data_IF_059020032093
#
_entry.id   IF_059020032093
#
_cell.length_a   1.000
_cell.length_b   1.000
_cell.length_c   1.000
_cell.angle_alpha   90.00
_cell.angle_beta   90.00
_cell.angle_gamma   90.00
#
_symmetry.space_group_name_H-M   'P 1'
#
loop_
_entity.id
_entity.type
_entity.pdbx_description
1 polymer ?
#
# COMPACT_ATOMS: atom_id res chain seq x y z
N UNK A 1 -12.00 -0.77 5.33
CA UNK A 1 -10.94 0.13 5.89
C UNK A 1 -12.72 1.45 7.19
N UNK A 2 -12.92 1.90 6.55
CA UNK A 2 -14.20 3.15 6.85
C UNK A 2 -14.27 2.75 8.27
N UNK A 3 -15.63 1.70 8.58
CA UNK A 3 -15.81 1.11 9.98
C UNK A 3 -15.02 0.19 10.66
N UNK A 4 -14.05 -0.05 10.79
CA UNK A 4 -12.96 -0.37 11.53
C UNK A 4 -11.76 0.78 11.90
N UNK A 5 -11.77 1.38 11.29
CA UNK A 5 -11.46 3.07 11.61
C UNK A 5 -12.41 3.87 12.95
N UNK A 6 -13.26 3.41 12.88
CA UNK A 6 -14.53 4.01 13.83
C UNK A 6 -14.53 3.71 15.16
N UNK A 7 -14.48 1.54 14.79
CA UNK A 7 -14.64 0.83 16.07
C UNK A 7 -13.86 0.99 17.23
N UNK A 8 -12.41 0.80 16.23
CA UNK A 8 -10.50 1.00 17.37
C UNK A 8 -10.46 2.46 17.54
N UNK A 9 -10.71 2.34 18.65
CA UNK A 9 -9.84 4.27 19.06
C UNK A 9 -8.18 3.78 19.68
N UNK A 10 -8.04 2.75 20.01
CA UNK A 10 -6.70 2.25 20.34
C UNK A 10 -6.02 1.45 19.67
N UNK A 11 -4.81 1.50 18.89
CA UNK A 11 -4.16 0.46 17.82
C UNK A 11 -4.49 0.87 16.93
N UNK A 12 -4.50 1.82 16.41
CA UNK A 12 -5.20 1.83 15.11
C UNK A 12 -4.55 1.68 13.70
N UNK A 13 -2.97 1.99 13.76
CA UNK A 13 -2.31 1.51 13.33
C UNK A 13 -1.85 -0.09 12.73
N UNK A 14 -2.10 -1.13 13.95
CA UNK A 14 -2.06 -2.16 14.45
C UNK A 14 -3.46 -2.97 13.18
N UNK A 15 -4.40 -2.69 13.85
CA UNK A 15 -5.77 -2.56 12.99
C UNK A 15 -5.86 -2.54 11.22
N UNK A 16 -5.44 -1.40 10.79
CA UNK A 16 -5.31 -0.62 9.57
C UNK A 16 -4.55 -1.65 8.90
N UNK A 17 -2.89 -2.00 9.57
CA UNK A 17 -2.14 -3.24 9.44
C UNK A 17 -2.85 -4.77 8.62
N UNK A 18 -3.66 -5.18 9.70
CA UNK A 18 -3.92 -6.37 9.71
C UNK A 18 -5.11 -6.18 8.50
N UNK A 19 -5.95 -5.79 8.19
CA UNK A 19 -7.15 -5.51 7.37
C UNK A 19 -6.24 -5.43 6.16
N UNK A 20 -5.35 -4.08 6.11
CA UNK A 20 -4.39 -4.29 4.54
C UNK A 20 -3.75 -5.59 4.33
N UNK A 21 -2.81 -6.26 5.53
CA UNK A 21 -2.50 -7.78 5.69
C UNK A 21 -3.23 -8.80 4.84
N UNK A 22 -4.79 -8.40 4.36
CA UNK A 22 -5.35 -9.44 3.61
C UNK A 22 -4.74 -9.36 2.37
N UNK A 23 -4.84 -8.15 1.58
CA UNK A 23 -4.66 -8.12 0.58
C UNK A 23 -2.95 -9.18 0.11
N UNK A 24 -2.31 -8.36 1.08
CA UNK A 24 -1.19 -9.28 0.97
C UNK A 24 -1.14 -10.18 0.34
N UNK A 25 -1.87 -11.58 1.71
CA UNK A 25 -2.38 -12.73 2.07
C UNK A 25 -2.51 -13.46 0.41
N UNK A 26 -3.79 -12.87 -0.29
CA UNK A 26 -4.43 -12.59 -1.45
C UNK A 26 -3.25 -12.73 -2.67
N UNK A 27 -2.49 -11.76 -2.34
CA UNK A 27 -1.47 -12.04 -2.88
C UNK A 27 -0.22 -13.24 -3.24
N UNK A 28 -0.21 -13.90 -1.83
CA UNK A 28 0.53 -14.88 -1.87
C UNK A 28 -0.51 -16.03 -2.53
N UNK A 29 -1.60 -16.14 -2.04
CA UNK A 29 -2.61 -17.17 -2.18
C UNK A 29 -3.48 -17.21 -3.41
N UNK A 30 -3.63 -16.20 -4.29
CA UNK A 30 -3.51 -15.99 -5.73
C UNK A 30 -3.09 -16.35 -7.09
N UNK A 31 -1.64 -16.03 -6.87
CA UNK A 31 -0.90 -16.47 -7.92
C UNK A 31 -0.31 -18.37 -7.78
N UNK A 32 -0.06 -18.65 -6.30
CA UNK A 32 -0.22 -19.58 -6.12
C UNK A 32 -1.58 -20.72 -6.93
N UNK A 33 -2.49 -20.69 -6.35
CA UNK A 33 -3.49 -20.97 -7.44
C UNK A 33 -3.69 -20.92 -8.69
N UNK A 34 -3.53 -20.09 -8.94
CA UNK A 34 -3.80 -19.42 -10.39
C UNK A 34 -2.75 -20.55 -11.30
N UNK A 35 -1.27 -20.62 -10.63
CA UNK A 35 -0.32 -21.15 -11.59
C UNK A 35 -0.56 -22.93 -11.23
N UNK A 36 -0.91 -23.45 -10.36
CA UNK A 36 -1.48 -24.64 -9.96
C UNK A 36 -2.75 -24.90 -11.14
N UNK A 37 -3.80 -24.19 -11.42
CA UNK A 37 -4.88 -24.48 -12.21
C UNK A 37 -4.37 -23.87 -14.07
N UNK A 38 -3.46 -23.42 -14.14
CA UNK A 38 -3.31 -23.19 -15.58
C UNK A 38 -2.33 -24.11 -15.84
N UNK A 39 -0.95 -24.32 -15.46
CA UNK A 39 0.27 -24.68 -16.15
C UNK A 39 0.12 -26.41 -15.15
N UNK A 40 -0.44 -26.57 -13.97
CA UNK A 40 -0.26 -28.07 -13.23
C UNK A 40 -1.31 -28.96 -13.84
N UNK A 41 -2.48 -28.63 -13.93
CA UNK A 41 -3.59 -28.94 -13.99
C UNK A 41 -4.23 -28.71 -15.80
N UNK A 42 -3.55 -28.09 -16.14
CA UNK A 42 -4.13 -27.74 -17.76
C UNK A 42 -5.53 -27.21 -17.40
N UNK A 43 -6.10 -26.53 -16.22
CA UNK A 43 -7.42 -25.96 -16.50
C UNK A 43 -7.53 -24.85 -17.38
N UNK A 44 -8.65 -25.37 -18.42
CA UNK A 44 -9.35 -23.60 -19.52
C UNK A 44 -8.84 -22.62 -18.42
N UNK A 45 -8.79 -21.20 -18.77
CA UNK A 45 -8.74 -20.36 -18.60
C UNK A 45 -9.85 -19.81 -17.83
N UNK A 46 -11.11 -20.08 -19.02
CA UNK A 46 -12.48 -19.57 -18.53
C UNK A 46 -12.66 -20.34 -16.82
N UNK A 47 -12.50 -21.63 -16.94
CA UNK A 47 -12.82 -22.70 -15.53
C UNK A 47 -12.04 -21.92 -14.35
N UNK A 48 -10.69 -21.55 -14.82
CA UNK A 48 -9.86 -21.24 -12.96
C UNK A 48 -10.57 -19.82 -12.69
N UNK A 49 -10.47 -18.92 -14.08
CA UNK A 49 -11.56 -17.58 -13.60
C UNK A 49 -12.49 -18.25 -12.53
N UNK A 50 -13.32 -19.17 -13.15
CA UNK A 50 -14.93 -19.43 -12.05
C UNK A 50 -14.71 -19.69 -10.63
N UNK A 51 -13.68 -20.61 -10.89
CA UNK A 51 -12.78 -21.94 -9.52
C UNK A 51 -12.52 -20.56 -8.47
N UNK A 52 -12.16 -19.13 -9.02
CA UNK A 52 -11.49 -18.25 -7.87
C UNK A 52 -12.88 -17.42 -7.82
N UNK A 53 -13.90 -17.27 -8.35
CA UNK A 53 -15.09 -16.82 -8.32
C UNK A 53 -16.18 -17.37 -7.08
N UNK A 54 -16.02 -18.64 -7.40
CA UNK A 54 -16.68 -19.76 -5.99
C UNK A 54 -15.13 -19.96 -5.28
N UNK A 55 -14.09 -19.23 -5.22
CA UNK A 55 -13.56 -19.53 -3.53
C UNK A 55 -13.75 -17.94 -3.06
N UNK A 56 -14.05 -16.72 -3.97
CA UNK A 56 -14.49 -15.54 -3.33
C UNK A 56 -15.60 -15.71 -2.65
N UNK A 57 -17.06 -16.12 -3.66
CA UNK A 57 -18.22 -15.92 -2.94
C UNK A 57 -18.57 -16.43 -1.25
N UNK A 58 -18.12 -17.52 -1.17
CA UNK A 58 -18.21 -17.53 0.44
C UNK A 58 -17.38 -16.42 1.58
N UNK A 59 -16.35 -15.94 1.27
CA UNK A 59 -15.67 -15.28 1.62
C UNK A 59 -16.48 -13.62 1.83
N UNK A 60 -16.78 -13.04 0.81
CA UNK A 60 -17.28 -12.12 0.81
C UNK A 60 -19.00 -12.37 1.36
N UNK A 61 -19.61 -13.47 1.24
CA UNK A 61 -21.00 -14.04 1.86
C UNK A 61 -20.64 -13.22 3.70
N UNK A 62 -19.46 -14.29 3.74
CA UNK A 62 -19.18 -14.18 5.56
C UNK A 62 -18.44 -12.90 6.03
N UNK A 63 -17.96 -11.78 4.73
CA UNK A 63 -17.99 -10.47 5.49
C UNK A 63 -19.39 -9.77 5.44
N UNK A 64 -19.88 -9.82 4.52
CA UNK A 64 -21.73 -9.25 5.05
C UNK A 64 -21.96 -9.54 5.68
N UNK A 65 -21.83 -10.72 6.49
CA UNK A 65 -22.56 -11.31 7.80
C UNK A 65 -21.73 -10.70 8.65
N UNK A 66 -20.69 -10.51 9.18
CA UNK A 66 -19.57 -10.41 9.48
C UNK A 66 -19.52 -9.16 10.23
N UNK A 67 -19.51 -8.21 9.16
CA UNK A 67 -18.99 -6.34 9.13
C UNK A 67 -20.71 -5.88 9.38
N UNK A 68 -20.42 -5.45 11.12
CA UNK A 68 -21.23 -4.83 11.58
C UNK A 68 -21.10 -3.28 11.44
N UNK A 69 -21.72 -2.94 11.60
CA UNK A 69 -21.82 -1.07 11.91
C UNK A 69 -21.30 -0.77 13.22
N UNK A 70 -20.58 0.17 13.82
CA UNK A 70 -19.92 0.72 14.98
C UNK A 70 -21.46 0.65 15.54
N UNK A 71 -21.42 0.59 17.09
CA UNK A 71 -22.38 0.66 17.69
C UNK A 71 -22.15 1.80 18.40
N UNK A 72 -23.57 2.50 17.75
CA UNK A 72 -23.48 4.26 18.46
C UNK A 72 -23.50 4.23 19.62
N UNK A 73 -22.24 4.63 20.06
CA UNK A 73 -22.37 4.71 22.01
C UNK A 73 -22.58 6.25 21.56
N UNK A 74 -24.20 6.77 22.17
CA UNK A 74 -24.80 7.62 22.85
C UNK A 74 -24.29 8.65 23.11
N UNK A 75 -24.12 10.25 22.73
CA UNK A 75 -24.90 11.08 23.23
C UNK A 75 -25.34 12.35 22.25
N UNK A 76 -26.24 12.60 22.02
CA UNK A 76 -27.71 13.57 21.51
C UNK A 76 -27.30 14.16 20.26
N UNK A 77 -28.38 13.44 19.81
CA UNK A 77 -28.80 14.11 18.70
C UNK A 77 -29.38 13.48 17.14
N UNK A 78 -29.34 12.30 16.99
CA UNK A 78 -29.80 12.15 15.31
C UNK A 78 -31.67 12.25 15.14
N UNK A 79 -31.81 12.44 16.12
CA UNK A 79 -33.47 12.89 15.79
C UNK A 79 -33.35 14.46 15.28
N UNK A 80 -32.53 15.36 15.91
CA UNK A 80 -32.34 16.44 14.95
C UNK A 80 -31.47 16.28 13.90
N UNK A 81 -30.54 15.58 13.77
CA UNK A 81 -29.71 15.48 12.67
C UNK A 81 -31.08 15.50 11.09
N UNK A 82 -31.55 14.38 11.38
CA UNK A 82 -32.44 14.02 10.23
C UNK A 82 -33.34 15.85 9.94
N UNK A 83 -33.52 16.92 10.57
CA UNK A 83 -34.55 17.84 10.55
C UNK A 83 -32.96 18.54 10.03
N UNK A 84 -31.58 18.72 10.80
CA UNK A 84 -30.80 20.11 10.02
C UNK A 84 -29.96 19.48 9.22
N UNK A 85 -30.29 17.76 8.60
CA UNK A 85 -29.48 17.82 7.25
C UNK A 85 -30.00 18.52 6.26
N UNK A 86 -31.54 18.70 6.04
CA UNK A 86 -32.00 19.18 5.37
C UNK A 86 -31.57 20.88 5.36
N UNK A 87 -31.50 21.66 6.39
CA UNK A 87 -30.88 23.15 6.38
C UNK A 87 -29.53 23.07 6.44
N UNK A 88 -28.19 22.30 6.45
CA UNK A 88 -27.33 22.40 5.89
C UNK A 88 -26.51 21.28 5.36
N UNK A 89 -26.36 21.45 4.31
CA UNK A 89 -25.50 20.85 3.58
C UNK A 89 -24.03 21.17 3.98
N UNK A 90 -22.92 20.37 4.92
CA UNK A 90 -21.77 20.30 5.60
C UNK A 90 -20.95 20.91 3.93
N UNK A 91 -20.73 22.26 3.97
CA UNK A 91 -19.65 22.69 2.92
C UNK A 91 -18.58 21.85 2.99
N UNK A 92 -18.15 21.31 1.41
CA UNK A 92 -17.18 20.21 1.47
C UNK A 92 -16.40 20.59 2.22
N UNK A 93 -15.80 20.57 3.06
CA UNK A 93 -14.84 21.39 3.74
C UNK A 93 -12.83 20.74 2.82
N UNK A 94 -12.91 22.02 1.97
CA UNK A 94 -11.47 21.51 1.32
C UNK A 94 -10.39 21.90 1.95
N UNK A 95 -10.51 22.66 3.25
CA UNK A 95 -9.51 23.63 3.82
C UNK A 95 -7.98 22.37 3.83
N UNK A 96 -8.77 21.05 4.10
CA UNK A 96 -7.48 19.94 3.86
C UNK A 96 -6.60 20.03 2.78
N UNK A 97 -6.98 20.18 1.54
CA UNK A 97 -6.92 20.22 0.39
C UNK A 97 -5.56 21.84 0.03
N UNK A 98 -5.83 22.62 1.14
CA UNK A 98 -5.18 24.02 0.50
C UNK A 98 -3.34 23.47 1.62
N UNK A 99 -3.84 22.46 2.63
CA UNK A 99 -2.66 22.68 3.70
C UNK A 99 -1.26 21.84 3.07
N UNK A 100 -0.46 22.97 2.92
CA UNK A 100 1.19 22.60 2.45
C UNK A 100 1.30 21.37 2.81
N UNK A 101 1.60 21.05 3.73
CA UNK A 101 1.68 19.98 4.75
C UNK A 101 1.36 18.61 3.91
N UNK A 102 -0.18 18.29 3.70
CA UNK A 102 -0.74 17.31 3.47
C UNK A 102 -0.48 17.57 2.06
N UNK A 103 -0.39 18.51 1.41
CA UNK A 103 -0.07 18.69 -0.53
C UNK A 103 1.52 17.47 -0.52
N UNK A 104 2.39 17.94 0.01
CA UNK A 104 3.85 17.38 0.07
C UNK A 104 3.59 16.21 0.66
N UNK A 105 3.12 15.61 1.56
CA UNK A 105 2.68 14.19 2.15
C UNK A 105 2.14 13.62 0.83
N UNK A 106 0.98 14.12 0.26
CA UNK A 106 0.29 13.84 -0.96
C UNK A 106 1.36 13.49 -2.00
N UNK A 107 2.32 14.13 -2.78
CA UNK A 107 3.50 14.34 -3.42
C UNK A 107 4.69 13.15 -3.26
N UNK A 108 5.14 13.23 -2.16
CA UNK A 108 5.87 12.44 -1.54
C UNK A 108 5.04 10.76 -1.52
N UNK A 109 4.17 10.79 -1.42
CA UNK A 109 3.68 9.32 -1.56
C UNK A 109 3.13 8.76 -2.87
N UNK A 110 2.37 9.87 -3.36
CA UNK A 110 2.41 9.46 -4.92
C UNK A 110 3.45 9.57 -5.81
N UNK A 111 4.86 10.05 -5.97
CA UNK A 111 6.17 9.78 -6.30
C UNK A 111 7.11 8.77 -5.78
N UNK A 112 6.40 7.88 -4.10
CA UNK A 112 7.00 6.77 -4.15
C UNK A 112 6.07 5.84 -4.57
N UNK A 113 4.71 5.33 -5.20
CA UNK A 113 4.16 4.60 -5.37
C UNK A 113 4.45 4.47 -7.03
N UNK A 114 4.59 5.61 -7.71
CA UNK A 114 4.84 6.15 -9.40
C UNK A 114 5.77 4.66 -9.74
N UNK A 115 6.65 4.43 -8.87
CA UNK A 115 8.24 3.16 -9.10
C UNK A 115 7.59 2.08 -8.13
N UNK A 116 7.05 2.53 -6.73
CA UNK A 116 6.86 1.12 -5.92
C UNK A 116 6.17 -0.25 -6.50
N UNK A 117 5.42 -0.38 -7.48
CA UNK A 117 5.28 -1.52 -7.86
C UNK A 117 5.71 -2.06 -9.54
N UNK A 118 6.44 -0.94 -10.03
CA UNK A 118 7.65 -1.74 -10.94
C UNK A 118 8.18 -2.92 -10.67
N UNK A 119 8.96 -3.35 -10.21
CA UNK A 119 9.68 -4.43 -9.19
C UNK A 119 8.99 -5.39 -9.06
N UNK A 120 7.52 -5.18 -8.71
CA UNK A 120 6.63 -6.20 -8.15
C UNK A 120 6.32 -6.80 -9.43
N UNK A 121 5.88 -5.48 -10.80
CA UNK A 121 5.26 -6.62 -11.64
C UNK A 121 6.82 -7.25 -12.84
N UNK A 122 7.69 -7.03 -12.61
CA UNK A 122 8.67 -7.42 -13.10
C UNK A 122 9.55 -8.17 -12.84
N UNK A 123 9.51 -8.86 -11.23
CA UNK A 123 10.81 -9.47 -11.05
C UNK A 123 10.42 -10.80 -11.38
N UNK A 124 9.75 -11.12 -12.12
CA UNK A 124 9.53 -12.36 -12.45
C UNK A 124 9.97 -12.45 -14.04
N UNK A 125 9.85 -11.40 -14.55
CA UNK A 125 10.36 -11.33 -15.63
C UNK A 125 11.60 -11.40 -15.70
N UNK A 126 12.12 -10.87 -14.98
CA UNK A 126 14.22 -10.60 -14.60
C UNK A 126 14.43 -11.57 -14.33
N UNK A 127 14.09 -12.32 -13.16
CA UNK A 127 14.57 -13.75 -13.09
C UNK A 127 14.22 -14.68 -14.26
N UNK A 128 13.01 -14.33 -15.47
CA UNK A 128 13.45 -15.26 -16.56
C UNK A 128 14.09 -14.74 -17.58
N UNK A 129 14.99 -13.57 -17.31
CA UNK A 129 15.60 -12.71 -18.46
C UNK A 129 16.83 -13.11 -17.97
N UNK A 130 17.18 -14.19 -16.94
CA UNK A 130 18.46 -14.16 -16.25
C UNK A 130 18.39 -15.66 -16.52
N UNK A 131 17.31 -16.19 -16.99
CA UNK A 131 17.48 -17.77 -17.19
C UNK A 131 16.99 -18.65 -16.70
N UNK A 132 16.24 -18.36 -15.32
CA UNK A 132 16.16 -18.96 -14.59
C UNK A 132 14.91 -19.51 -14.67
N UNK A 133 14.40 -21.12 -14.07
CA UNK A 133 13.06 -21.89 -14.33
C UNK A 133 11.89 -21.07 -13.78
N UNK A 134 10.94 -21.06 -14.66
CA UNK A 134 9.51 -20.59 -14.74
C UNK A 134 8.92 -20.71 -12.92
N UNK A 135 9.06 -21.69 -12.72
CA UNK A 135 8.41 -22.58 -11.34
C UNK A 135 9.15 -21.43 -9.93
N UNK A 136 10.36 -21.92 -10.12
CA UNK A 136 10.85 -20.64 -8.84
C UNK A 136 10.74 -19.20 -9.54
N UNK A 137 10.36 -18.27 -10.32
CA UNK A 137 10.16 -17.12 -11.01
C UNK A 137 9.15 -16.63 -10.24
N UNK A 138 7.88 -17.20 -10.60
CA UNK A 138 6.99 -17.27 -10.41
C UNK A 138 6.41 -17.03 -8.99
N UNK A 139 7.09 -17.94 -8.14
CA UNK A 139 6.94 -17.58 -6.62
C UNK A 139 7.65 -16.32 -6.33
N UNK A 140 8.37 -15.91 -7.10
CA UNK A 140 9.25 -14.66 -6.52
C UNK A 140 8.54 -13.54 -5.93
N UNK A 141 7.09 -12.96 -6.54
CA UNK A 141 5.93 -12.65 -6.24
C UNK A 141 5.05 -12.58 -5.17
N UNK A 142 4.89 -14.11 -4.66
CA UNK A 142 4.23 -14.43 -3.78
C UNK A 142 5.31 -14.40 -2.21
N UNK A 143 7.02 -14.32 -2.76
CA UNK A 143 7.56 -13.84 -1.56
C UNK A 143 7.50 -12.75 -1.25
N UNK A 144 7.27 -11.69 -2.43
CA UNK A 144 7.64 -10.11 -1.84
C UNK A 144 6.04 -9.98 -1.23
N UNK A 145 4.78 -10.33 -1.45
CA UNK A 145 3.54 -10.81 -0.54
C UNK A 145 3.49 -10.79 0.65
N UNK A 146 4.32 -12.45 1.01
CA UNK A 146 4.47 -12.72 1.62
C UNK A 146 5.21 -12.07 3.06
N UNK A 147 6.36 -11.60 2.52
CA UNK A 147 7.43 -10.21 3.54
C UNK A 147 6.48 -9.10 3.63
N UNK A 148 5.54 -8.72 2.96
CA UNK A 148 5.14 -7.75 2.91
C UNK A 148 4.11 -7.79 4.15
N UNK A 149 3.50 -8.56 4.04
CA UNK A 149 2.55 -9.28 5.11
C UNK A 149 3.11 -8.62 6.64
N UNK A 150 4.14 -8.89 6.81
CA UNK A 150 5.06 -8.54 8.01
C UNK A 150 5.03 -7.03 7.77
N UNK A 151 5.76 -6.63 6.92
CA UNK A 151 5.99 -5.25 6.49
C UNK A 151 4.87 -4.36 6.55
N UNK A 152 3.16 -5.11 7.10
CA UNK A 152 2.36 -3.55 6.91
C UNK A 152 1.53 -4.09 8.57
N UNK A 153 2.04 -4.81 8.88
CA UNK A 153 1.69 -5.49 10.35
C UNK A 153 2.90 -4.57 11.62
N UNK A 154 3.55 -5.16 11.26
CA UNK A 154 5.21 -5.03 12.46
C UNK A 154 5.43 -3.32 12.68
N UNK A 155 5.56 -2.39 11.41
CA UNK A 155 5.49 -1.23 10.87
C UNK A 155 4.85 -0.53 11.55
N UNK A 156 3.02 -1.12 11.51
CA UNK A 156 2.10 -0.43 12.04
C UNK A 156 1.78 -0.26 13.33
N UNK A 157 2.52 -1.15 14.17
CA UNK A 157 2.67 -1.58 15.44
C UNK A 157 3.66 -0.15 15.98
N UNK A 158 5.13 -0.21 15.60
CA UNK A 158 5.61 0.24 15.70
C UNK A 158 5.48 1.99 15.52
N UNK A 159 4.69 2.35 14.83
CA UNK A 159 4.24 3.76 14.23
C UNK A 159 3.57 4.19 15.57
N UNK A 160 3.21 3.39 16.07
CA UNK A 160 1.93 3.93 17.55
C UNK A 160 3.20 4.63 18.32
N UNK A 161 4.59 4.17 18.55
CA UNK A 161 5.47 4.03 19.44
C UNK A 161 6.23 5.09 19.06
N UNK A 162 6.88 5.62 17.48
CA UNK A 162 7.84 5.97 16.71
C UNK A 162 7.47 6.98 16.14
N UNK A 163 6.19 7.18 15.47
CA UNK A 163 5.42 8.67 14.65
C UNK A 163 5.58 7.90 13.14
N UNK A 164 4.13 8.34 12.88
CA UNK A 164 3.63 7.41 11.87
C UNK A 164 4.62 7.63 10.35
N UNK A 165 5.06 9.37 10.30
CA UNK A 165 6.02 9.95 9.29
C UNK A 165 7.40 9.39 9.11
N UNK A 166 7.84 9.51 10.16
CA UNK A 166 9.45 8.62 10.68
C UNK A 166 9.46 7.39 9.92
N UNK A 167 8.17 7.04 10.26
CA UNK A 167 8.42 5.11 10.26
C UNK A 167 8.10 5.13 8.55
N UNK A 168 7.46 5.64 7.96
CA UNK A 168 6.85 5.81 6.44
C UNK A 168 7.96 6.72 5.99
N UNK A 169 9.21 7.36 6.30
CA UNK A 169 10.32 7.79 5.57
C UNK A 169 11.25 6.95 5.29
N UNK A 170 11.59 6.72 6.86
CA UNK A 170 12.85 5.35 6.55
C UNK A 170 12.19 4.30 6.08
N UNK A 171 11.02 3.78 5.73
CA UNK A 171 10.44 2.62 4.82
C UNK A 171 10.61 2.83 3.57
N UNK A 172 10.63 4.28 3.07
CA UNK A 172 10.41 4.62 1.68
C UNK A 172 12.00 4.67 1.26
N UNK A 173 12.69 5.18 1.85
CA UNK A 173 14.23 5.49 2.18
C UNK A 173 15.26 3.60 1.32
N UNK A 174 14.60 2.87 2.79
CA UNK A 174 15.21 1.78 2.69
C UNK A 174 14.65 0.96 1.26
N UNK A 175 12.91 1.12 0.98
CA UNK A 175 12.86 0.64 -0.21
C UNK A 175 13.15 1.28 -1.23
N UNK A 176 13.84 2.32 -1.47
CA UNK A 176 14.42 2.91 -2.54
C UNK A 176 15.84 2.61 -2.60
N UNK A 177 16.39 2.17 -1.95
CA UNK A 177 18.23 2.11 -1.63
C UNK A 177 17.53 0.36 -2.28
N UNK A 178 17.08 -0.55 -1.59
CA UNK A 178 16.75 -2.06 -2.06
C UNK A 178 16.40 -2.14 -3.56
N UNK A 179 15.87 -0.89 -3.89
CA UNK A 179 15.19 -1.13 -5.57
C UNK A 179 16.04 -0.94 -6.42
N UNK A 180 17.34 -0.05 -5.80
CA UNK A 180 18.36 0.41 -6.47
C UNK A 180 19.31 -0.67 -6.61
N UNK A 181 19.34 -1.66 -5.32
CA UNK A 181 20.17 -2.69 -5.90
C UNK A 181 19.77 -3.93 -6.70
N UNK A 182 18.49 -3.84 -6.86
CA UNK A 182 18.02 -4.90 -7.56
C UNK A 182 18.42 -5.66 -8.76
N UNK A 183 18.93 -5.41 -9.83
CA UNK A 183 19.78 -5.60 -10.76
C UNK A 183 21.35 -6.17 -9.84
N UNK A 184 22.03 -5.97 -8.98
CA UNK A 184 22.77 -6.96 -8.56
C UNK A 184 22.96 -8.36 -8.47
N UNK A 185 21.07 -8.24 -7.83
CA UNK A 185 20.69 -9.59 -7.41
C UNK A 185 20.35 -10.54 -8.46
N UNK A 186 21.69 -12.13 -9.47
CA UNK A 186 21.25 -12.34 -10.27
C UNK A 186 21.09 -13.56 -9.88
N UNK A 187 20.94 -14.57 -9.22
CA UNK A 187 21.06 -15.59 -8.43
C UNK A 187 19.82 -15.82 -7.52
N UNK A 188 19.23 -17.11 -7.78
CA UNK A 188 17.72 -17.73 -7.29
C UNK A 188 17.96 -17.07 -5.46
N UNK A 189 18.96 -17.49 -4.64
CA UNK A 189 19.01 -16.97 -3.38
C UNK A 189 19.25 -15.27 -3.21
N UNK A 190 19.55 -14.95 -3.97
CA UNK A 190 19.64 -13.46 -3.88
C UNK A 190 18.74 -12.78 -4.43
N UNK A 191 17.53 -13.32 -5.09
CA UNK A 191 16.46 -12.49 -5.65
C UNK A 191 15.63 -12.97 -4.41
N UNK A 192 15.69 -14.50 -3.73
CA UNK A 192 14.75 -14.04 -2.81
C UNK A 192 15.15 -13.08 -1.49
N UNK A 193 16.54 -13.10 -1.23
CA UNK A 193 16.68 -12.36 -0.28
C UNK A 193 16.19 -10.89 -0.48
N UNK A 194 16.31 -10.53 -1.71
CA UNK A 194 15.80 -8.73 -2.33
C UNK A 194 14.56 -8.92 -2.16
N UNK A 195 13.70 -9.69 -2.89
CA UNK A 195 12.29 -9.59 -2.37
C UNK A 195 11.75 -9.80 -0.84
N UNK A 196 12.45 -10.33 -0.23
CA UNK A 196 12.48 -10.50 1.33
C UNK A 196 12.48 -9.35 1.88
N UNK A 197 13.67 -8.59 1.37
CA UNK A 197 13.65 -6.99 2.31
C UNK A 197 13.16 -6.09 1.62
N UNK A 198 12.48 -5.76 -0.05
CA UNK A 198 11.77 -5.03 -0.44
C UNK A 198 9.99 -5.52 -0.21
N UNK A 199 9.68 -6.51 -0.07
CA UNK A 199 8.16 -6.79 0.39
C UNK A 199 8.22 -6.33 1.66
N UNK A 200 8.64 -6.48 2.95
CA UNK A 200 8.63 -5.71 4.26
C UNK A 200 8.88 -3.87 4.30
N UNK A 201 10.16 -3.67 3.47
CA UNK A 201 9.69 -2.17 3.17
C UNK A 201 8.92 -1.37 2.71
N UNK A 202 8.63 -1.78 1.41
CA UNK A 202 7.34 -1.55 0.61
C UNK A 202 6.00 -1.72 1.51
N UNK A 203 5.65 -2.90 1.67
CA UNK A 203 4.71 -3.29 2.86
C UNK A 203 4.32 -2.35 4.04
N UNK A 204 5.28 -1.81 4.55
CA UNK A 204 5.60 -0.18 5.35
C UNK A 204 4.57 0.47 4.80
N UNK A 205 4.97 1.00 3.89
CA UNK A 205 4.52 2.12 3.26
C UNK A 205 3.50 2.13 2.71
N UNK A 206 2.56 0.84 2.31
CA UNK A 206 1.16 1.00 1.90
C UNK A 206 0.19 0.66 3.14
N UNK A 207 1.09 0.82 4.61
CA UNK A 207 0.22 0.53 5.74
C UNK A 207 0.37 2.06 5.90
N UNK A 208 1.20 2.50 6.10
CA UNK A 208 1.53 3.98 6.98
C UNK A 208 1.00 4.70 6.80
N UNK A 209 0.95 4.48 4.99
CA UNK A 209 0.26 6.17 3.70
C UNK A 209 -1.04 6.42 4.57
N UNK A 210 -1.62 5.64 5.19
CA UNK A 210 -3.26 5.92 5.21
C UNK A 210 -3.45 6.64 6.86
N UNK A 211 -2.24 6.55 7.49
CA UNK A 211 -1.88 6.67 8.56
C UNK A 211 -1.87 7.79 8.92
N UNK A 212 -0.72 8.18 8.27
CA UNK A 212 0.12 9.50 8.04
C UNK A 212 -1.22 10.90 7.48
N UNK A 213 -2.16 10.41 6.34
CA UNK A 213 -2.79 11.03 6.30
C UNK A 213 -3.87 11.39 7.13
N UNK A 214 -3.97 10.55 7.77
CA UNK A 214 -4.99 10.86 9.00
C UNK A 214 -4.97 11.57 9.90
N UNK A 215 -3.68 11.32 10.32
CA UNK A 215 -3.07 12.15 11.02
C UNK A 215 -3.21 13.83 11.48
N UNK A 216 -3.11 14.02 10.26
CA UNK A 216 -3.10 15.62 9.19
C UNK A 216 -4.58 16.26 9.29
N UNK A 217 -5.95 14.66 9.29
CA UNK A 217 -6.96 15.27 9.29
C UNK A 217 -7.91 15.11 10.45
N UNK A 218 -8.80 16.00 10.57
CA UNK A 218 -10.01 16.34 11.35
C UNK A 218 -10.94 15.71 11.13
N UNK A 219 -11.39 14.88 12.14
CA UNK A 219 -12.61 13.93 11.89
C UNK A 219 -13.62 14.40 10.86
N UNK A 220 -13.80 15.23 10.73
CA UNK A 220 -14.69 15.79 9.65
C UNK A 220 -14.02 16.22 7.83
N UNK A 221 -12.76 16.08 8.19
CA UNK A 221 -11.90 16.45 6.63
C UNK A 221 -11.26 15.29 6.49
N UNK A 222 -11.37 14.35 7.29
CA UNK A 222 -11.08 12.36 7.14
C UNK A 222 -11.27 11.98 5.83
N UNK A 223 -12.37 11.95 5.57
CA UNK A 223 -12.88 11.25 4.20
C UNK A 223 -12.36 12.31 3.05
N UNK A 224 -12.59 13.53 3.16
CA UNK A 224 -11.94 14.64 1.68
C UNK A 224 -10.28 14.40 1.86
N UNK A 225 -9.18 13.89 2.59
CA UNK A 225 -7.91 13.53 2.86
C UNK A 225 -7.34 12.37 2.34
N UNK A 226 -8.21 11.47 2.71
CA UNK A 226 -8.46 9.81 2.42
C UNK A 226 -8.53 9.87 0.70
N UNK A 227 -9.86 10.52 0.27
CA UNK A 227 -10.49 10.53 -1.09
C UNK A 227 -8.73 11.10 -2.06
N UNK A 228 -8.49 12.93 -1.44
CA UNK A 228 -7.50 12.86 -2.04
C UNK A 228 -6.24 12.35 -2.21
N UNK A 229 -6.02 11.82 -1.34
CA UNK A 229 -4.53 11.18 -1.35
C UNK A 229 -4.58 9.89 -2.15
N UNK A 230 -5.90 9.08 -1.69
CA UNK A 230 -5.99 8.00 -2.89
C UNK A 230 -6.03 7.92 -4.45
N UNK A 231 -6.98 9.30 -4.77
CA UNK A 231 -7.00 9.97 -6.45
C UNK A 231 -5.30 9.94 -6.58
N UNK A 232 -4.56 11.19 -5.94
CA UNK A 232 -2.93 11.02 -6.29
C UNK A 232 -2.32 9.57 -6.49
N UNK A 233 -2.86 8.69 -5.47
CA UNK A 233 -1.78 7.24 -5.70
C UNK A 233 -2.38 6.91 -7.01
N UNK A 234 -3.70 6.97 -7.10
CA UNK A 234 -4.39 6.07 -8.44
C UNK A 234 -3.38 6.22 -10.12
N UNK A 235 -3.38 7.90 -9.66
CA UNK A 235 -2.87 8.40 -11.08
C UNK A 235 -1.43 8.01 -11.45
N UNK A 236 -0.64 8.15 -10.16
CA UNK A 236 0.62 7.82 -10.25
C UNK A 236 0.61 6.48 -10.59
N UNK A 237 0.00 5.64 -9.84
CA UNK A 237 -0.10 3.89 -10.33
C UNK A 237 -0.33 3.74 -11.72
N UNK A 238 -0.99 4.36 -12.25
CA UNK A 238 -1.60 4.34 -14.01
C UNK A 238 -0.59 4.85 -14.75
N UNK A 239 0.11 5.76 -14.39
CA UNK A 239 0.89 6.33 -15.52
C UNK A 239 2.39 5.39 -15.02
N UNK A 240 2.69 4.20 -14.00
CA UNK A 240 3.63 4.21 -13.20
C UNK A 240 4.39 2.71 -14.34
N UNK A 241 3.05 2.33 -14.54
CA UNK A 241 2.75 0.70 -15.15
C UNK A 241 3.27 0.85 -16.35
N UNK A 242 2.86 1.79 -17.33
CA UNK A 242 3.25 2.07 -18.71
C UNK A 242 4.27 2.56 -19.00
N UNK A 243 5.16 3.35 -18.19
CA UNK A 243 6.54 3.85 -17.59
C UNK A 243 7.79 2.90 -17.71
N UNK A 244 7.33 2.09 -16.74
CA UNK A 244 7.91 1.21 -16.52
C UNK A 244 8.40 -0.07 -17.46
N UNK A 245 7.09 -0.29 -18.38
CA UNK A 245 7.71 -0.85 -19.66
C UNK A 245 7.83 -0.17 -20.70
N UNK A 246 8.21 0.87 -20.87
CA UNK A 246 8.82 1.43 -22.12
C UNK A 246 10.24 1.66 -21.38
N UNK A 247 10.39 1.90 -20.61
CA UNK A 247 12.23 1.73 -19.93
C UNK A 247 12.81 0.13 -19.68
N UNK A 248 12.05 -0.72 -19.37
CA UNK A 248 12.32 -1.94 -19.81
C UNK A 248 12.60 -2.43 -21.06
N UNK A 249 11.60 -2.07 -22.29
CA UNK A 249 11.74 -2.84 -23.32
C UNK A 249 12.75 -1.49 -24.40
N UNK A 250 13.13 -0.29 -23.76
CA UNK A 250 14.13 0.56 -24.46
C UNK A 250 15.46 0.69 -23.69
N UNK A 251 15.61 0.51 -22.12
CA UNK A 251 17.02 0.70 -21.78
C UNK A 251 16.82 -0.72 -20.55
N UNK A 252 16.08 -1.36 -20.33
CA UNK A 252 16.74 -2.68 -20.15
C UNK A 252 16.64 -2.63 -18.65
N UNK A 253 16.41 -3.59 -17.37
CA UNK A 253 16.40 -3.28 -15.99
C UNK A 253 17.06 -2.76 -15.00
N UNK A 254 18.24 -2.27 -15.51
CA UNK A 254 18.81 -1.25 -14.66
C UNK A 254 18.01 0.19 -14.94
N UNK A 255 17.76 0.37 -15.71
CA UNK A 255 17.10 1.72 -16.32
C UNK A 255 15.67 1.72 -15.20
N UNK A 256 14.90 0.33 -15.08
CA UNK A 256 13.75 0.51 -14.34
C UNK A 256 14.25 0.27 -12.87
N UNK A 257 15.24 -0.65 -12.45
CA UNK A 257 15.70 -0.34 -11.48
C UNK A 257 15.97 1.15 -10.86
N UNK A 258 16.92 2.10 -11.57
CA UNK A 258 17.40 3.22 -11.07
C UNK A 258 15.86 3.81 -10.81
N UNK A 259 15.11 4.15 -11.45
CA UNK A 259 13.61 4.75 -12.11
C UNK A 259 12.59 4.57 -10.97
N UNK A 260 12.74 3.14 -10.25
CA UNK A 260 11.91 2.83 -9.08
C UNK A 260 12.43 3.20 -7.53
N UNK A 261 13.74 3.42 -7.08
CA UNK A 261 14.71 3.32 -6.71
C UNK A 261 14.61 4.98 -6.19
N UNK A 262 15.01 5.71 -7.27
CA UNK A 262 15.11 7.36 -7.03
C UNK A 262 13.42 7.60 -7.03
N UNK A 263 12.59 7.39 -7.67
CA UNK A 263 10.80 7.51 -6.82
C UNK A 263 10.79 7.13 -5.54
N UNK A 264 11.25 6.28 -4.93
CA UNK A 264 10.99 6.03 -3.76
C UNK A 264 11.85 6.70 -2.99
N UNK A 265 12.96 7.11 -3.09
CA UNK A 265 14.08 8.32 -2.76
C UNK A 265 13.58 9.38 -2.33
N UNK A 266 12.87 9.99 -3.67
CA UNK A 266 12.75 11.14 -3.54
C UNK A 266 11.25 11.26 -2.63
N UNK A 267 10.44 10.33 -3.13
CA UNK A 267 8.95 10.65 -2.59
C UNK A 267 8.93 10.22 -0.75
N UNK A 268 10.19 9.30 -0.41
CA UNK A 268 10.65 9.53 1.46
C UNK A 268 11.10 10.67 1.42
N UNK A 269 11.94 11.87 0.65
CA UNK A 269 12.68 12.76 1.08
C UNK A 269 11.28 13.87 1.45
N UNK A 270 10.27 13.65 0.47
CA UNK A 270 9.45 14.70 0.88
C UNK A 270 8.63 14.21 2.01
N UNK A 271 8.41 13.52 1.89
CA UNK A 271 7.43 12.68 3.36
C UNK A 271 7.89 12.85 4.66
N UNK A 272 9.67 13.13 4.67
CA UNK A 272 10.25 13.89 5.62
C UNK A 272 10.24 14.84 5.71
N UNK A 273 10.74 15.66 4.45
CA UNK A 273 9.74 17.17 4.78
C UNK A 273 8.73 17.34 5.02
N UNK A 274 7.55 16.93 4.81
CA UNK A 274 5.90 17.10 5.41
C UNK A 274 6.33 17.28 6.84
N UNK A 275 7.16 16.10 7.44
CA UNK A 275 6.98 16.03 8.61
C UNK A 275 8.07 17.32 9.37
N UNK A 276 8.73 17.44 8.83
CA UNK A 276 9.96 18.72 9.53
C UNK A 276 9.02 20.10 9.40
N UNK A 277 8.06 20.09 8.49
CA UNK A 277 7.23 21.09 8.65
C UNK A 277 6.27 20.82 9.34
N UNK A 278 5.91 19.81 9.95
CA UNK A 278 4.69 19.90 11.18
C UNK A 278 4.93 19.77 12.38
N UNK A 279 6.43 18.90 12.55
CA UNK A 279 7.25 19.40 13.96
C UNK A 279 8.49 19.40 13.49
N UNK A 280 9.26 20.27 14.12
CA UNK A 280 10.92 20.15 13.98
C UNK A 280 11.40 19.08 15.03
N UNK A 281 10.93 18.78 15.99
CA UNK A 281 11.22 17.54 17.16
C UNK A 281 11.37 16.50 16.07
N UNK A 282 12.01 15.49 15.51
CA UNK A 282 12.28 14.87 14.95
C UNK A 282 11.48 13.42 15.88
N UNK A 283 11.71 13.51 17.08
CA UNK A 283 11.62 12.29 18.16
C UNK A 283 10.08 12.79 19.30
N UNK A 284 8.92 13.93 18.76
CA UNK A 284 8.10 14.08 19.07
C UNK A 284 6.85 13.42 18.49
N UNK A 285 6.56 12.76 20.08
CA UNK A 285 5.04 11.52 19.36
C UNK A 285 3.72 12.81 18.65
N UNK A 286 3.38 12.32 17.99
CA UNK A 286 2.18 12.74 17.53
C UNK A 286 0.76 11.51 17.48
#
# INVERSE_FOLDING_TARGET
MATVSRYFNKNKGLTVGIIIGGSSLGGVIWPIVLNELLNTHGVSFGWTIRAVGFIMVPLLILAIVTVVAPPETEHHSERAIVQEIEEKRPKQDLSIAKDPTFIILCAGLAISVLGMYSPMFYITTYARSLGHPIDISFYLVSVINGSSLFGRILPGFLADRYGHFNLCALAGLASGITSLCWTAAKNIPGLVVWCLVYGFTSGAILSLQASCAGSLATRETQGTAMGFLMGALALTSLFGTPISGKLVGSYGYLSLSIFAGVSLVVGSILIFWARLRLNRNIFAKQ
#
